data_IF_027931315186
#
_entry.id   IF_027931315186
#
_cell.length_a   1.000
_cell.length_b   1.000
_cell.length_c   1.000
_cell.angle_alpha   90.00
_cell.angle_beta   90.00
_cell.angle_gamma   90.00
#
_symmetry.space_group_name_H-M   'P 1'
#
loop_
_entity.id
_entity.type
_entity.pdbx_description
1 polymer ?
#
# COMPACT_ATOMS: atom_id res chain seq x y z
N UNK A 1 -18.82 -19.24 19.29
CA UNK A 1 -19.56 -17.95 18.36
C UNK A 1 -19.64 -18.16 17.23
N UNK A 2 -20.25 -18.57 16.26
CA UNK A 2 -20.99 -19.02 15.23
C UNK A 2 -20.03 -18.24 13.85
N UNK A 3 -20.14 -18.83 12.72
CA UNK A 3 -18.97 -19.10 11.48
C UNK A 3 -20.37 -18.43 10.46
N UNK A 4 -20.98 -17.60 10.79
CA UNK A 4 -22.56 -16.67 9.99
C UNK A 4 -21.33 -15.09 9.82
N UNK A 5 -20.24 -14.85 9.93
CA UNK A 5 -20.24 -13.83 9.57
C UNK A 5 -19.22 -13.78 8.23
N UNK A 6 -18.78 -14.74 7.94
CA UNK A 6 -17.74 -15.17 6.18
C UNK A 6 -18.89 -14.63 5.25
N UNK A 7 -20.06 -15.36 5.14
CA UNK A 7 -20.82 -15.40 3.87
C UNK A 7 -20.93 -14.05 3.22
N UNK A 8 -20.48 -12.63 3.71
CA UNK A 8 -21.22 -11.52 2.97
C UNK A 8 -20.31 -10.94 2.21
N UNK A 9 -19.06 -11.11 2.17
CA UNK A 9 -18.33 -10.80 0.73
C UNK A 9 -18.32 -11.56 -0.78
N UNK A 10 -19.18 -12.63 -0.60
CA UNK A 10 -19.32 -13.31 -1.97
C UNK A 10 -20.16 -13.26 -2.92
N UNK A 11 -21.51 -12.37 -2.95
CA UNK A 11 -22.83 -12.17 -3.10
C UNK A 11 -22.96 -10.88 -4.05
N UNK A 12 -21.90 -9.70 -4.35
CA UNK A 12 -21.91 -8.63 -5.09
C UNK A 12 -21.77 -8.94 -6.20
N UNK A 13 -21.40 -10.43 -6.62
CA UNK A 13 -21.15 -10.10 -8.32
C UNK A 13 -22.09 -11.17 -9.08
N UNK A 14 -23.47 -10.95 -8.62
CA UNK A 14 -24.60 -11.23 -9.76
C UNK A 14 -25.75 -10.69 -9.42
N UNK A 15 -26.11 -10.23 -10.74
CA UNK A 15 -27.48 -9.29 -10.98
C UNK A 15 -26.99 -7.78 -11.23
N UNK A 16 -27.03 -7.75 -12.35
CA UNK A 16 -27.87 -6.26 -13.03
C UNK A 16 -27.59 -6.36 -14.49
N UNK A 17 -28.34 -6.81 -15.02
CA UNK A 17 -28.23 -6.43 -17.22
C UNK A 17 -29.70 -5.34 -16.75
N UNK A 18 -28.94 -3.86 -17.22
CA UNK A 18 -29.76 -3.10 -17.45
C UNK A 18 -29.22 -2.07 -18.86
N UNK A 19 -29.65 -2.58 -19.87
CA UNK A 19 -29.63 -1.68 -21.14
C UNK A 19 -29.19 0.10 -21.13
N UNK A 20 -28.90 0.35 -21.59
CA UNK A 20 -28.66 2.25 -21.76
C UNK A 20 -28.59 1.97 -23.10
N UNK A 21 -29.32 3.01 -23.89
CA UNK A 21 -29.23 3.50 -25.31
C UNK A 21 -28.82 4.68 -25.15
N UNK A 22 -27.83 5.26 -25.92
CA UNK A 22 -27.14 5.91 -26.50
C UNK A 22 -27.44 6.89 -27.64
N UNK A 23 -28.30 8.21 -27.79
CA UNK A 23 -28.49 8.82 -29.30
C UNK A 23 -26.98 9.42 -29.41
N UNK A 24 -26.94 9.63 -30.86
CA UNK A 24 -25.83 10.29 -31.19
C UNK A 24 -25.68 11.44 -31.62
N UNK A 25 -24.48 11.97 -31.45
CA UNK A 25 -24.21 13.72 -31.36
C UNK A 25 -22.74 14.25 -32.22
N UNK A 26 -22.76 14.00 -33.20
CA UNK A 26 -21.69 14.84 -34.09
C UNK A 26 -21.12 16.04 -33.53
N UNK A 27 -20.11 16.00 -33.31
CA UNK A 27 -19.61 17.67 -33.10
C UNK A 27 -18.24 17.48 -34.06
N UNK A 28 -18.31 18.41 -35.25
CA UNK A 28 -16.64 18.46 -35.41
C UNK A 28 -15.39 19.22 -34.50
N UNK A 29 -13.90 18.69 -34.68
CA UNK A 29 -13.11 19.26 -34.25
C UNK A 29 -12.31 20.52 -34.47
N UNK A 30 -12.91 21.92 -33.78
CA UNK A 30 -11.55 23.05 -34.17
C UNK A 30 -10.48 22.96 -33.70
N UNK A 31 -9.46 24.06 -34.14
CA UNK A 31 -7.61 23.47 -33.92
C UNK A 31 -7.27 23.78 -33.08
N UNK A 32 -6.05 22.80 -32.78
CA UNK A 32 -5.41 22.48 -31.77
C UNK A 32 -4.36 23.83 -31.47
N UNK A 33 -4.55 24.84 -30.36
CA UNK A 33 -3.37 25.89 -29.97
C UNK A 33 -2.45 24.90 -29.46
N UNK A 34 -1.27 24.81 -30.31
CA UNK A 34 0.17 23.86 -29.63
C UNK A 34 0.35 25.16 -28.63
N UNK A 35 0.56 24.23 -27.42
CA UNK A 35 0.90 24.78 -26.22
C UNK A 35 2.66 24.79 -25.78
N UNK A 36 3.44 25.50 -25.51
CA UNK A 36 5.20 25.42 -25.59
C UNK A 36 4.68 24.66 -24.20
N UNK A 37 5.66 23.97 -24.73
CA UNK A 37 6.52 22.93 -23.85
C UNK A 37 7.15 24.46 -22.72
N UNK A 38 7.51 24.46 -21.20
CA UNK A 38 8.30 24.70 -20.57
C UNK A 38 9.43 23.84 -20.32
N UNK A 39 10.18 24.71 -20.31
CA UNK A 39 11.58 24.28 -20.59
C UNK A 39 12.35 23.56 -19.52
N UNK A 40 13.14 22.19 -19.60
CA UNK A 40 14.07 21.85 -18.97
C UNK A 40 13.86 21.87 -17.09
N UNK A 41 13.38 20.69 -16.81
CA UNK A 41 13.58 20.30 -15.22
C UNK A 41 14.51 19.91 -15.28
N UNK A 42 15.38 20.64 -14.32
CA UNK A 42 17.00 20.10 -13.94
C UNK A 42 17.32 18.90 -13.38
N UNK A 43 17.70 17.75 -13.89
CA UNK A 43 17.99 16.60 -12.76
C UNK A 43 18.28 16.65 -11.58
N UNK A 44 17.30 17.72 -10.65
CA UNK A 44 17.07 17.39 -9.38
C UNK A 44 17.08 16.21 -8.51
N UNK A 45 18.14 15.08 -8.24
CA UNK A 45 17.74 14.27 -7.32
C UNK A 45 16.92 14.29 -6.30
N UNK A 46 16.45 13.09 -6.19
CA UNK A 46 15.64 12.57 -5.30
C UNK A 46 16.12 13.14 -4.15
N UNK A 47 15.11 13.91 -3.04
CA UNK A 47 15.52 14.22 -1.26
C UNK A 47 14.23 12.76 -0.62
N UNK A 48 15.82 12.84 0.37
CA UNK A 48 14.99 12.05 1.43
C UNK A 48 13.51 12.75 2.05
N UNK A 49 12.69 11.81 2.36
CA UNK A 49 11.56 12.50 3.18
C UNK A 49 11.81 12.31 4.89
N UNK A 50 10.99 13.28 5.43
CA UNK A 50 10.84 13.08 6.83
C UNK A 50 9.64 13.51 7.65
N UNK A 51 9.59 13.01 8.37
CA UNK A 51 8.02 13.95 9.24
C UNK A 51 8.48 15.03 9.63
N UNK A 52 7.59 15.90 9.47
CA UNK A 52 7.22 17.59 9.28
C UNK A 52 7.38 17.76 11.07
N UNK A 53 7.85 18.67 11.72
CA UNK A 53 8.62 19.19 12.99
C UNK A 53 6.69 18.94 13.90
N UNK A 54 5.52 19.73 13.30
CA UNK A 54 4.60 19.45 13.76
C UNK A 54 3.93 18.51 14.08
N UNK A 55 4.59 17.31 13.70
CA UNK A 55 3.58 15.73 13.31
C UNK A 55 2.62 15.58 12.40
N UNK A 56 2.57 16.55 11.52
CA UNK A 56 1.20 16.38 10.81
C UNK A 56 1.36 16.02 9.45
N UNK A 57 2.87 16.25 8.90
CA UNK A 57 2.56 15.63 7.36
C UNK A 57 4.39 15.48 7.12
N UNK A 58 4.89 14.95 5.84
CA UNK A 58 6.11 14.92 5.55
C UNK A 58 6.77 16.26 5.06
N UNK A 59 8.05 16.41 4.48
CA UNK A 59 9.02 17.02 4.35
C UNK A 59 10.28 16.45 3.69
N UNK A 60 10.27 17.22 2.63
CA UNK A 60 11.61 16.77 1.83
C UNK A 60 12.89 17.22 2.62
N UNK A 61 13.78 16.54 2.36
CA UNK A 61 15.40 17.12 3.43
C UNK A 61 16.64 16.67 2.18
N UNK A 62 16.80 18.03 2.34
CA UNK A 62 17.14 19.25 3.50
C UNK A 62 15.87 20.08 2.96
N UNK A 63 15.01 20.25 1.35
CA UNK A 63 14.65 21.65 1.12
C UNK A 63 13.40 22.27 1.76
N UNK A 64 12.72 21.57 2.99
CA UNK A 64 11.75 21.56 3.88
C UNK A 64 10.92 21.31 2.84
N UNK A 65 10.96 21.33 1.97
CA UNK A 65 8.95 21.71 1.30
C UNK A 65 8.08 20.25 1.39
N UNK A 66 7.16 20.97 1.54
CA UNK A 66 6.18 19.58 1.74
C UNK A 66 5.90 18.05 0.96
N UNK A 67 5.93 17.58 1.55
CA UNK A 67 5.27 16.30 0.79
C UNK A 67 4.25 15.38 1.19
N UNK A 68 3.63 14.67 -0.14
CA UNK A 68 2.09 14.23 0.06
C UNK A 68 2.08 13.10 -0.75
N UNK A 69 2.34 11.94 0.04
CA UNK A 69 2.13 10.75 -0.49
C UNK A 69 1.09 10.84 -1.38
N UNK A 70 1.12 10.47 -2.42
CA UNK A 70 0.02 10.02 -3.57
C UNK A 70 0.39 9.50 -4.46
N UNK A 71 -0.47 7.87 -5.09
CA UNK A 71 -0.17 6.98 -5.52
C UNK A 71 -0.75 5.82 -5.57
N UNK A 72 -0.07 4.81 -6.19
CA UNK A 72 -0.60 3.23 -5.99
C UNK A 72 0.00 2.04 -5.13
N UNK A 73 -0.51 1.26 -4.92
CA UNK A 73 -0.48 -0.44 -4.63
C UNK A 73 0.20 -0.68 -5.92
N UNK A 74 1.07 -1.39 -6.35
CA UNK A 74 0.98 -1.84 -7.61
C UNK A 74 1.28 -3.60 -7.61
N UNK A 75 0.18 -3.68 -8.66
CA UNK A 75 0.09 -4.72 -9.35
C UNK A 75 0.06 -4.95 -11.06
N UNK A 76 0.39 -6.28 -11.05
CA UNK A 76 0.14 -6.60 -12.58
C UNK A 76 -0.63 -7.86 -13.07
N UNK A 77 -2.18 -7.27 -13.08
CA UNK A 77 -2.76 -8.24 -13.87
C UNK A 77 -2.72 -9.50 -12.16
N UNK A 78 -3.24 -9.11 -11.29
CA UNK A 78 -3.44 -9.91 -10.01
C UNK A 78 -1.96 -10.14 -9.59
N UNK A 79 -0.73 -9.71 -10.40
CA UNK A 79 0.49 -10.71 -10.05
C UNK A 79 1.16 -9.51 -8.78
N UNK A 80 1.63 -9.99 -7.82
CA UNK A 80 3.49 -9.19 -7.42
C UNK A 80 4.61 -8.87 -8.50
N UNK A 81 5.25 -7.94 -8.24
CA UNK A 81 6.32 -7.35 -9.07
C UNK A 81 7.33 -8.99 -9.23
N UNK A 82 7.53 -9.91 -8.27
CA UNK A 82 9.08 -10.25 -7.76
C UNK A 82 8.13 -11.58 -8.48
N UNK A 83 6.48 -11.93 -8.98
CA UNK A 83 5.93 -13.03 -9.60
C UNK A 83 6.72 -12.87 -11.53
N UNK A 84 7.69 -11.42 -11.82
CA UNK A 84 7.91 -11.28 -13.61
C UNK A 84 8.69 -10.39 -13.49
N UNK A 85 9.74 -9.67 -12.23
CA UNK A 85 10.28 -8.83 -12.78
C UNK A 85 11.74 -9.38 -13.35
N UNK A 86 12.41 -10.65 -12.95
CA UNK A 86 13.45 -11.33 -13.14
C UNK A 86 12.83 -11.28 -14.91
N UNK A 87 11.80 -11.56 -15.31
CA UNK A 87 11.46 -12.25 -16.69
C UNK A 87 11.05 -11.43 -17.67
N UNK A 88 10.49 -10.58 -17.56
CA UNK A 88 9.64 -9.03 -17.82
C UNK A 88 10.08 -7.63 -16.90
N UNK A 89 11.22 -7.58 -17.26
CA UNK A 89 11.66 -6.31 -16.60
C UNK A 89 10.81 -5.22 -17.02
N UNK A 90 10.98 -5.15 -18.33
CA UNK A 90 9.86 -3.92 -19.31
C UNK A 90 9.14 -3.90 -18.94
N UNK A 91 8.04 -4.70 -18.69
CA UNK A 91 6.89 -4.09 -18.22
C UNK A 91 6.76 -3.50 -16.34
N UNK A 92 8.07 -3.96 -15.38
CA UNK A 92 8.08 -3.19 -14.62
C UNK A 92 8.23 -2.09 -14.99
N UNK A 93 9.53 -1.81 -15.92
CA UNK A 93 9.73 0.18 -16.35
C UNK A 93 8.43 0.97 -16.88
N UNK A 94 7.62 -0.04 -17.71
CA UNK A 94 6.09 0.60 -18.57
C UNK A 94 5.78 1.08 -17.25
N UNK A 95 5.28 0.15 -16.18
CA UNK A 95 4.11 0.31 -15.11
C UNK A 95 4.72 1.66 -14.38
N UNK A 96 5.42 1.41 -13.92
CA UNK A 96 6.37 2.40 -13.45
C UNK A 96 6.25 4.19 -14.17
N UNK A 97 6.64 4.06 -15.02
CA UNK A 97 6.49 4.86 -15.79
C UNK A 97 4.77 5.55 -16.00
N UNK A 98 4.13 4.07 -16.44
CA UNK A 98 2.41 4.86 -16.63
C UNK A 98 1.72 5.32 -15.03
N UNK A 99 2.58 5.16 -13.88
CA UNK A 99 1.92 5.16 -12.90
C UNK A 99 2.00 6.58 -12.23
N UNK A 100 3.83 7.31 -12.96
CA UNK A 100 3.68 8.55 -12.76
C UNK A 100 3.50 9.46 -13.98
N UNK A 101 2.64 8.83 -14.76
CA UNK A 101 1.97 10.02 -15.82
C UNK A 101 0.57 9.69 -15.26
N UNK A 102 -0.10 8.55 -14.67
CA UNK A 102 -0.87 9.04 -13.67
C UNK A 102 -0.63 9.55 -12.66
N UNK A 103 -0.02 10.36 -12.24
CA UNK A 103 0.50 11.24 -11.38
C UNK A 103 1.03 10.64 -9.87
N UNK A 104 1.52 9.71 -9.85
CA UNK A 104 1.90 9.30 -8.53
C UNK A 104 3.51 9.83 -7.98
N UNK A 105 3.62 9.81 -6.93
CA UNK A 105 4.97 10.29 -6.16
C UNK A 105 5.30 8.82 -5.10
N UNK A 106 4.17 8.53 -5.39
CA UNK A 106 5.18 6.85 -4.27
C UNK A 106 4.22 5.99 -5.20
N UNK A 107 5.22 4.52 -4.74
CA UNK A 107 4.25 3.16 -5.31
C UNK A 107 4.84 2.38 -4.44
N UNK A 108 3.64 1.44 -3.68
CA UNK A 108 3.91 0.65 -2.54
C UNK A 108 4.11 -0.43 -3.35
N UNK A 109 5.07 -1.08 -3.07
CA UNK A 109 5.57 -2.78 -3.46
C UNK A 109 5.60 -3.76 -2.34
N UNK A 110 4.95 -4.92 -2.70
CA UNK A 110 5.12 -6.39 -2.00
C UNK A 110 6.29 -6.63 -1.78
N UNK A 111 7.07 -7.11 -0.74
CA UNK A 111 8.33 -8.07 -1.27
C UNK A 111 7.82 -9.15 -0.39
N UNK A 112 7.84 -10.03 -1.40
CA UNK A 112 7.43 -11.66 -0.74
C UNK A 112 8.50 -11.91 -0.27
N UNK A 113 8.36 -12.66 1.01
CA UNK A 113 9.16 -13.06 1.88
C UNK A 113 9.88 -14.28 1.42
N UNK A 114 9.20 -15.46 0.41
CA UNK A 114 10.08 -16.37 0.14
C UNK A 114 11.06 -16.56 -1.24
N UNK A 115 10.29 -14.79 -1.79
CA UNK A 115 11.27 -14.52 -3.18
C UNK A 115 12.49 -13.82 -2.70
N UNK A 116 12.95 -13.48 -1.44
CA UNK A 116 13.87 -12.51 -0.73
C UNK A 116 14.94 -13.67 -0.42
N UNK A 117 14.45 -14.50 0.40
CA UNK A 117 15.03 -15.47 1.46
C UNK A 117 14.88 -17.20 0.61
N UNK A 118 16.59 -17.93 0.80
CA UNK A 118 16.67 -18.95 0.38
C UNK A 118 16.40 -20.07 1.57
N UNK A 119 16.76 -19.18 3.42
CA UNK A 119 16.92 -19.85 4.00
C UNK A 119 16.95 -18.63 5.11
N UNK A 120 16.80 -19.14 6.45
CA UNK A 120 16.47 -18.38 8.00
C UNK A 120 17.84 -16.91 7.39
N UNK A 121 18.92 -17.18 7.15
CA UNK A 121 19.81 -16.48 6.94
C UNK A 121 20.36 -16.19 6.17
N UNK A 122 20.05 -16.60 4.93
CA UNK A 122 20.64 -16.84 3.35
C UNK A 122 19.66 -16.03 2.24
N UNK A 123 20.46 -14.93 2.09
CA UNK A 123 19.03 -13.73 0.99
C UNK A 123 19.51 -14.32 -0.30
N UNK A 124 18.75 -14.17 -1.16
CA UNK A 124 18.59 -14.29 -2.20
C UNK A 124 19.48 -13.47 -3.48
N UNK A 125 20.99 -13.53 -3.78
CA UNK A 125 21.19 -12.47 -4.53
C UNK A 125 20.29 -12.08 -5.41
N UNK A 126 19.76 -12.75 -6.45
CA UNK A 126 19.11 -12.22 -7.75
C UNK A 126 17.57 -11.30 -7.58
N UNK A 127 17.15 -11.29 -5.98
CA UNK A 127 16.10 -10.73 -5.80
C UNK A 127 16.68 -9.25 -5.53
N UNK A 128 17.62 -9.37 -4.52
CA UNK A 128 18.47 -8.29 -3.85
C UNK A 128 19.24 -7.25 -5.07
N UNK A 129 19.39 -8.19 -6.24
CA UNK A 129 20.23 -7.42 -7.20
C UNK A 129 19.44 -6.27 -8.15
N UNK A 130 17.73 -7.30 -8.15
CA UNK A 130 16.56 -6.68 -9.04
C UNK A 130 16.14 -5.65 -8.04
N UNK A 131 16.28 -5.63 -6.60
CA UNK A 131 15.34 -4.75 -5.82
C UNK A 131 16.71 -3.79 -6.01
N UNK A 132 17.65 -3.47 -6.13
CA UNK A 132 18.78 -2.48 -6.36
C UNK A 132 18.33 -1.87 -7.73
N UNK A 133 17.82 -2.55 -8.75
CA UNK A 133 17.53 -2.11 -9.80
C UNK A 133 15.93 -1.47 -10.19
N UNK A 134 15.32 -1.92 -9.10
CA UNK A 134 14.56 -1.23 -8.91
C UNK A 134 14.53 0.46 -8.19
N UNK A 135 15.13 0.65 -7.26
CA UNK A 135 15.58 1.58 -6.28
C UNK A 135 16.05 2.34 -7.63
N UNK A 136 17.33 2.06 -8.18
CA UNK A 136 17.44 3.21 -9.33
C UNK A 136 16.48 3.58 -10.51
N UNK A 137 15.50 2.63 -11.08
CA UNK A 137 14.40 2.94 -11.66
C UNK A 137 13.29 4.06 -11.04
N UNK A 138 13.00 3.45 -9.68
CA UNK A 138 12.41 4.70 -8.99
C UNK A 138 13.06 5.96 -8.59
N UNK A 139 14.53 6.40 -8.60
CA UNK A 139 15.08 7.10 -9.10
C UNK A 139 14.90 7.98 -9.99
N UNK A 140 15.27 7.56 -11.29
CA UNK A 140 15.12 7.70 -12.36
C UNK A 140 13.35 8.54 -13.05
N UNK A 141 12.44 7.37 -12.41
CA UNK A 141 11.60 7.99 -12.64
C UNK A 141 11.07 9.13 -11.77
N UNK A 142 11.68 9.47 -10.75
CA UNK A 142 11.00 10.56 -9.40
C UNK A 142 10.05 10.08 -8.87
N UNK A 143 9.84 8.74 -8.17
CA UNK A 143 9.14 7.61 -7.33
C UNK A 143 9.76 7.62 -6.58
N UNK A 144 9.09 7.54 -5.04
CA UNK A 144 9.61 7.16 -4.05
C UNK A 144 8.60 5.33 -3.87
N UNK A 145 9.41 4.64 -2.94
CA UNK A 145 9.13 3.46 -2.57
C UNK A 145 8.61 3.25 -1.46
N UNK A 146 7.00 2.85 -1.11
CA UNK A 146 6.78 2.16 0.06
C UNK A 146 7.07 1.01 0.33
N UNK A 147 7.93 0.28 1.06
CA UNK A 147 8.05 -1.09 0.86
C UNK A 147 7.95 -1.84 1.77
N UNK A 148 6.30 -2.22 1.30
CA UNK A 148 6.22 -3.73 2.06
C UNK A 148 6.68 -4.81 2.14
N UNK A 149 7.26 -5.00 3.51
CA UNK A 149 7.79 -6.28 3.95
C UNK A 149 6.79 -7.51 4.15
N UNK A 150 7.78 -8.89 4.14
CA UNK A 150 7.21 -10.22 4.76
C UNK A 150 5.98 -10.11 4.17
N UNK A 151 5.64 -10.13 2.60
CA UNK A 151 4.57 -10.91 1.90
C UNK A 151 4.71 -12.20 1.72
N UNK A 152 3.29 -12.63 2.56
CA UNK A 152 3.55 -14.30 2.32
C UNK A 152 1.51 -14.66 2.05
N UNK A 153 1.07 -14.38 0.41
CA UNK A 153 -0.48 -14.41 0.59
C UNK A 153 -0.69 -15.49 -0.12
N UNK A 154 -0.24 -15.80 -0.56
CA UNK A 154 -0.31 -17.57 -1.17
C UNK A 154 0.62 -18.53 -0.17
N UNK A 155 -0.39 -19.57 -0.13
CA UNK A 155 0.70 -20.75 0.87
C UNK A 155 1.46 -21.46 -0.09
N UNK A 156 1.11 -21.42 -1.74
CA UNK A 156 2.34 -22.14 -2.25
C UNK A 156 3.74 -21.80 -2.38
N UNK A 157 4.03 -20.22 -2.00
CA UNK A 157 5.18 -18.94 -1.70
C UNK A 157 5.67 -19.24 -0.53
N UNK A 158 4.87 -19.55 0.31
CA UNK A 158 6.03 -19.72 1.30
C UNK A 158 6.50 -21.17 1.23
N UNK A 159 8.01 -20.11 1.42
CA UNK A 159 9.10 -21.59 2.49
C UNK A 159 8.30 -22.36 2.72
N UNK A 160 8.64 -23.52 2.88
CA UNK A 160 7.83 -25.17 3.47
C UNK A 160 8.82 -24.77 5.13
N UNK A 161 9.83 -24.23 5.27
CA UNK A 161 10.59 -24.66 6.21
C UNK A 161 10.47 -23.10 7.38
N UNK A 162 9.95 -21.97 6.42
CA UNK A 162 9.34 -20.88 7.03
C UNK A 162 7.96 -21.12 7.48
N UNK A 163 7.25 -21.81 6.81
CA UNK A 163 5.77 -21.87 7.79
C UNK A 163 6.14 -23.10 9.16
N UNK A 164 7.09 -24.00 9.10
CA UNK A 164 7.00 -24.47 9.98
C UNK A 164 8.30 -23.89 11.09
N UNK A 165 8.25 -22.95 11.23
CA UNK A 165 8.83 -22.23 12.23
C UNK A 165 8.16 -22.09 13.59
N UNK A 166 8.70 -22.40 15.39
CA UNK A 166 7.85 -21.86 15.96
C UNK A 166 8.35 -20.14 15.86
N UNK A 167 7.23 -19.34 16.64
CA UNK A 167 7.44 -18.02 17.46
C UNK A 167 8.66 -17.09 16.76
N UNK A 168 9.64 -18.22 17.74
CA UNK A 168 11.13 -16.97 18.31
C UNK A 168 11.91 -17.44 16.77
N UNK A 169 11.86 -18.94 15.90
CA UNK A 169 12.29 -18.65 15.02
C UNK A 169 12.34 -17.67 13.89
N UNK A 170 11.02 -17.94 13.18
CA UNK A 170 10.25 -16.69 12.33
C UNK A 170 10.45 -15.38 12.81
N UNK A 171 10.83 -14.61 14.28
CA UNK A 171 10.89 -13.28 14.26
C UNK A 171 12.72 -13.27 13.63
N UNK A 172 13.39 -14.63 14.28
CA UNK A 172 14.90 -14.37 13.85
C UNK A 172 14.92 -13.91 12.38
N UNK A 173 14.13 -15.25 11.40
CA UNK A 173 14.35 -14.98 9.79
C UNK A 173 13.49 -13.49 9.44
N UNK A 174 12.52 -12.48 10.11
CA UNK A 174 11.58 -11.98 9.93
C UNK A 174 12.86 -10.78 10.25
N UNK A 175 13.63 -10.62 11.06
CA UNK A 175 14.47 -9.71 11.68
C UNK A 175 16.08 -9.42 10.42
N UNK A 176 16.22 -10.82 10.15
CA UNK A 176 17.35 -11.05 9.28
C UNK A 176 16.69 -10.16 7.50
N UNK A 177 15.68 -10.67 7.28
CA UNK A 177 14.93 -10.03 5.65
C UNK A 177 15.36 -8.77 6.12
N UNK A 178 14.72 -8.32 7.20
CA UNK A 178 14.25 -6.43 7.45
C UNK A 178 15.54 -5.81 7.17
N UNK A 179 17.09 -6.51 7.67
CA UNK A 179 18.32 -6.11 8.00
C UNK A 179 19.19 -6.26 6.18
N UNK A 180 18.83 -7.20 5.93
CA UNK A 180 19.54 -7.58 4.81
C UNK A 180 18.65 -6.25 3.32
N UNK A 181 16.78 -6.15 3.14
CA UNK A 181 16.30 -4.98 2.71
C UNK A 181 17.19 -3.55 2.95
N UNK A 182 17.02 -3.35 4.64
CA UNK A 182 17.62 -2.24 4.64
C UNK A 182 18.85 -1.84 4.10
N UNK A 183 20.04 -2.82 4.41
CA UNK A 183 21.07 -2.67 4.13
C UNK A 183 21.22 -2.56 2.85
N UNK A 184 20.35 -3.19 1.73
CA UNK A 184 20.00 -2.84 0.09
C UNK A 184 19.57 -1.46 -0.06
N UNK A 185 18.78 -0.66 0.82
CA UNK A 185 18.36 0.47 0.53
C UNK A 185 18.36 1.45 1.10
N UNK A 186 19.47 1.75 2.26
CA UNK A 186 20.13 2.31 3.38
C UNK A 186 20.68 3.61 2.27
N UNK A 187 21.09 3.37 1.05
CA UNK A 187 21.87 4.81 0.47
C UNK A 187 20.51 5.70 -0.85
N UNK A 188 19.75 4.62 -1.03
CA UNK A 188 18.75 5.45 -2.13
C UNK A 188 17.87 6.23 -1.45
N UNK A 189 17.80 7.27 -1.70
CA UNK A 189 16.71 8.44 -1.56
C UNK A 189 15.22 8.34 -2.17
N UNK A 190 15.56 7.10 -3.17
CA UNK A 190 13.68 6.38 -3.39
C UNK A 190 12.89 5.69 -2.15
N UNK A 191 13.57 5.95 -0.89
CA UNK A 191 12.76 4.89 -0.34
C UNK A 191 11.83 5.78 0.98
N UNK A 192 10.33 6.00 0.25
CA UNK A 192 9.38 6.88 1.78
C UNK A 192 9.45 6.21 2.54
N UNK A 193 9.42 4.61 2.84
CA UNK A 193 9.25 4.03 3.91
C UNK A 193 9.63 2.52 4.09
N UNK A 194 9.53 1.45 5.13
CA UNK A 194 9.33 0.12 5.04
C UNK A 194 8.42 -0.23 5.81
N UNK A 195 7.60 -0.40 5.30
CA UNK A 195 5.89 -0.97 5.91
C UNK A 195 6.46 -2.34 6.42
N UNK A 196 6.40 -2.71 8.26
CA UNK A 196 6.89 -3.57 8.22
C UNK A 196 6.47 -4.72 7.50
N UNK A 197 4.83 -4.88 7.47
CA UNK A 197 4.05 -6.43 7.28
C UNK A 197 2.28 -5.24 6.73
N UNK A 198 1.96 -5.92 5.74
CA UNK A 198 0.61 -5.96 5.35
C UNK A 198 -0.25 -6.23 6.76
N UNK A 199 -1.06 -5.49 6.76
CA UNK A 199 -2.42 -6.58 7.88
C UNK A 199 -1.69 -7.10 8.86
N UNK A 200 -1.20 -7.21 9.54
CA UNK A 200 -0.71 -7.81 10.61
C UNK A 200 -1.71 -8.44 11.77
N UNK A 201 -1.67 -9.41 12.17
CA UNK A 201 -3.08 -9.78 13.21
C UNK A 201 -1.91 -10.44 14.70
N UNK A 202 -2.44 -10.18 15.90
CA UNK A 202 -1.69 -10.93 16.73
C UNK A 202 -3.12 -11.68 17.45
N UNK A 203 -2.95 -13.26 16.89
CA UNK A 203 -4.02 -13.88 17.52
C UNK A 203 -4.57 -13.47 18.81
N UNK A 204 -6.20 -14.32 18.72
CA UNK A 204 -6.63 -13.79 20.31
C UNK A 204 -6.31 -15.43 21.11
N UNK A 205 -6.11 -16.05 20.36
CA UNK A 205 -5.42 -17.31 21.21
C UNK A 205 -4.41 -18.08 20.16
N UNK A 206 -4.05 -19.15 20.75
CA UNK A 206 -2.98 -20.32 20.60
C UNK A 206 -3.53 -20.86 18.86
N UNK A 207 -2.72 -20.59 18.03
CA UNK A 207 -2.83 -21.16 16.71
C UNK A 207 -2.04 -22.80 16.90
N UNK A 208 -2.24 -23.67 16.06
CA UNK A 208 -1.44 -24.84 15.29
C UNK A 208 -0.54 -24.59 15.12
N UNK A 209 0.72 -24.95 14.44
CA UNK A 209 2.07 -24.55 13.89
C UNK A 209 1.72 -24.28 12.12
N UNK A 210 2.03 -24.11 11.72
CA UNK A 210 1.77 -23.51 10.09
C UNK A 210 0.73 -22.62 9.81
N UNK A 211 -0.31 -22.45 10.90
CA UNK A 211 -0.95 -21.39 10.96
C UNK A 211 -0.64 -20.29 10.78
N UNK A 212 -0.41 -19.28 9.77
CA UNK A 212 0.28 -18.37 10.06
C UNK A 212 -0.56 -17.15 9.39
N UNK A 213 -1.96 -17.74 8.25
CA UNK A 213 -2.83 -16.99 7.83
C UNK A 213 -4.11 -17.15 9.02
N UNK A 214 -5.05 -16.33 8.53
CA UNK A 214 -6.29 -16.34 9.20
C UNK A 214 -7.08 -17.02 8.14
N UNK A 215 -7.10 -17.62 7.11
CA UNK A 215 -7.61 -17.96 6.24
C UNK A 215 -8.85 -16.96 5.70
N UNK A 216 -8.17 -15.93 5.07
CA UNK A 216 -9.14 -14.59 4.80
C UNK A 216 -8.88 -14.22 3.72
N UNK A 217 -8.96 -15.32 2.29
CA UNK A 217 -8.91 -15.21 0.80
C UNK A 217 -9.29 -13.98 0.17
N UNK A 218 -9.15 -13.27 -0.40
CA UNK A 218 -9.56 -12.23 -1.70
C UNK A 218 -8.98 -12.57 -3.32
N UNK A 219 -9.89 -12.38 -3.62
CA UNK A 219 -8.92 -12.84 -5.04
C UNK A 219 -8.12 -14.00 -5.16
N UNK A 220 -7.46 -15.50 -4.40
CA UNK A 220 -6.73 -16.03 -3.95
C UNK A 220 -5.69 -15.85 -3.43
N UNK A 221 -5.59 -14.67 -2.73
CA UNK A 221 -4.37 -14.49 -1.91
C UNK A 221 -4.99 -13.99 -0.35
N UNK A 222 -4.19 -14.88 0.85
CA UNK A 222 -4.62 -13.68 1.93
C UNK A 222 -3.34 -12.92 2.87
N UNK A 223 -4.14 -11.77 2.54
CA UNK A 223 -2.99 -10.74 2.60
C UNK A 223 -3.31 -10.18 4.53
N UNK A 224 -3.59 -10.96 5.15
CA UNK A 224 -4.03 -11.19 6.53
C UNK A 224 -3.18 -12.04 7.43
N UNK A 225 -1.89 -11.78 7.64
CA UNK A 225 -1.30 -12.58 8.55
C UNK A 225 -0.83 -12.51 10.00
N UNK A 226 -0.80 -13.83 10.46
CA UNK A 226 -0.91 -13.65 12.09
C UNK A 226 1.04 -13.24 12.34
N UNK A 227 1.47 -12.52 13.13
CA UNK A 227 2.53 -12.22 13.45
C UNK A 227 3.31 -12.91 14.94
N UNK A 228 2.56 -14.19 15.32
CA UNK A 228 2.82 -15.66 16.46
C UNK A 228 2.03 -16.02 16.54
N UNK A 229 1.75 -17.39 16.87
CA UNK A 229 0.90 -18.22 16.87
C UNK A 229 0.42 -18.63 18.52
N UNK A 230 1.32 -18.32 19.21
CA UNK A 230 0.58 -17.87 20.61
C UNK A 230 1.76 -16.99 20.96
N UNK A 231 0.37 -15.72 21.28
CA UNK A 231 0.56 -14.95 22.43
C UNK A 231 0.59 -15.34 23.90
N UNK A 232 0.34 -16.24 24.47
CA UNK A 232 0.39 -16.65 25.69
C UNK A 232 -0.35 -15.80 26.54
N UNK A 233 -0.04 -15.62 27.93
CA UNK A 233 -0.48 -14.33 28.79
C UNK A 233 -0.83 -13.10 27.98
N UNK A 234 0.38 -12.95 27.28
CA UNK A 234 0.96 -11.64 27.06
C UNK A 234 -0.43 -10.67 26.05
N UNK A 235 -0.47 -9.46 26.91
CA UNK A 235 -1.82 -8.32 25.88
C UNK A 235 -1.03 -8.03 24.41
N UNK A 236 -2.13 -8.40 23.67
CA UNK A 236 -1.60 -8.54 22.42
C UNK A 236 -1.30 -7.23 21.62
N UNK A 237 -1.53 -6.29 22.27
CA UNK A 237 -0.77 -5.01 22.10
C UNK A 237 0.53 -4.57 22.31
N UNK A 238 0.90 -5.53 23.49
CA UNK A 238 2.24 -5.83 23.73
C UNK A 238 3.11 -6.13 23.10
N UNK A 239 2.68 -7.89 22.75
CA UNK A 239 3.17 -8.32 21.50
C UNK A 239 3.36 -7.56 20.18
N UNK A 240 2.25 -6.56 19.86
CA UNK A 240 2.51 -5.83 18.81
C UNK A 240 3.45 -5.10 18.71
N UNK A 241 3.67 -4.59 20.03
CA UNK A 241 4.97 -3.60 20.25
C UNK A 241 6.03 -4.22 20.10
N UNK A 242 6.34 -5.40 20.77
CA UNK A 242 7.37 -5.96 20.96
C UNK A 242 8.26 -6.35 19.84
N UNK A 243 7.21 -6.92 18.72
CA UNK A 243 7.22 -7.70 17.07
C UNK A 243 8.00 -5.95 16.51
N UNK A 244 6.82 -4.96 16.58
CA UNK A 244 7.15 -3.82 15.87
C UNK A 244 9.14 -3.51 16.14
N UNK A 245 9.42 -3.62 17.62
CA UNK A 245 10.63 -3.10 18.17
C UNK A 245 11.66 -3.57 17.39
N UNK A 246 11.76 -5.18 17.77
CA UNK A 246 12.74 -6.01 16.66
C UNK A 246 12.82 -5.55 15.62
N UNK A 247 11.77 -5.64 14.75
CA UNK A 247 11.72 -5.38 13.34
C UNK A 247 12.58 -4.06 12.86
N UNK A 248 12.25 -3.08 13.73
CA UNK A 248 12.97 -1.44 13.73
C UNK A 248 14.44 -1.86 14.00
N UNK A 249 14.90 -2.70 15.30
CA UNK A 249 16.00 -2.57 15.25
C UNK A 249 17.00 -3.25 14.71
N UNK A 250 16.25 -4.32 13.69
CA UNK A 250 16.90 -4.97 12.69
C UNK A 250 17.24 -3.65 11.38
N UNK A 251 16.29 -2.93 10.91
CA UNK A 251 16.32 -1.97 10.06
C UNK A 251 17.11 -0.87 10.36
N UNK A 252 17.06 -0.13 12.20
CA UNK A 252 18.15 0.46 12.54
C UNK A 252 19.81 0.12 12.58
N UNK A 253 20.00 -1.30 12.12
CA UNK A 253 20.97 -1.62 12.45
C UNK A 253 21.91 -1.28 11.33
N UNK A 254 21.12 -0.95 10.27
CA UNK A 254 21.78 -0.92 8.76
C UNK A 254 21.04 0.82 8.02
N UNK A 255 19.95 0.99 7.99
CA UNK A 255 19.18 2.59 7.69
C UNK A 255 18.75 3.19 8.87
N UNK A 256 19.55 4.47 9.30
CA UNK A 256 18.93 5.10 10.20
C UNK A 256 18.27 6.10 10.35
N UNK A 257 17.58 6.26 9.14
CA UNK A 257 16.88 7.50 8.47
C UNK A 257 15.70 7.13 8.04
N UNK A 258 15.43 6.09 7.32
CA UNK A 258 14.01 6.00 6.23
C UNK A 258 13.48 5.94 7.57
N UNK A 259 11.67 6.13 6.86
CA UNK A 259 10.50 5.95 8.00
C UNK A 259 10.32 5.14 7.75
N UNK A 260 9.65 4.08 8.92
CA UNK A 260 9.21 2.81 9.56
C UNK A 260 7.72 2.96 9.53
N UNK A 261 6.70 2.33 9.18
CA UNK A 261 5.47 2.12 9.49
C UNK A 261 5.08 0.65 9.26
N UNK A 262 3.75 0.71 9.69
CA UNK A 262 2.92 -0.66 9.86
C UNK A 262 1.64 -0.58 8.66
N UNK A 263 1.25 -1.09 7.78
CA UNK A 263 -0.06 -1.32 7.07
C UNK A 263 -1.46 -2.03 8.32
N UNK A 264 -2.19 -1.11 8.91
CA UNK A 264 -3.11 -1.43 9.72
C UNK A 264 -4.61 -1.46 8.88
N UNK A 265 -5.18 -2.99 10.10
CA UNK A 265 -6.38 -2.86 9.63
C UNK A 265 -7.27 -1.72 10.01
N UNK A 266 -8.55 -1.64 9.27
CA UNK A 266 -9.39 -0.80 9.93
C UNK A 266 -10.41 -1.32 10.69
N UNK A 267 -10.03 -2.11 11.42
CA UNK A 267 -10.88 -3.39 12.92
C UNK A 267 -11.01 -2.35 13.50
N UNK A 268 -11.52 -1.64 13.78
CA UNK A 268 -12.47 -1.66 15.03
C UNK A 268 -14.04 -1.46 14.68
N UNK A 269 -15.01 -1.48 15.76
CA UNK A 269 -14.80 -0.53 16.39
C UNK A 269 -15.75 -0.55 17.75
N UNK A 270 -16.51 -1.36 18.06
CA UNK A 270 -17.11 -2.05 18.77
C UNK A 270 -16.67 -2.74 20.00
N UNK A 271 -15.43 -3.13 19.37
CA UNK A 271 -14.48 -4.38 20.15
C UNK A 271 -13.68 -4.30 20.44
N UNK A 272 -12.56 -2.56 19.78
CA UNK A 272 -11.46 -2.60 19.65
C UNK A 272 -10.60 -2.81 18.64
N UNK A 273 -9.77 -2.34 18.76
CA UNK A 273 -8.47 -2.98 17.79
C UNK A 273 -8.30 -4.59 17.78
N UNK A 274 -9.27 -5.19 16.87
CA UNK A 274 -9.13 -6.81 16.93
C UNK A 274 -7.75 -7.47 16.20
N UNK A 275 -7.06 -6.35 15.89
CA UNK A 275 -6.01 -6.95 15.51
C UNK A 275 -4.99 -7.02 16.23
N UNK A 276 -4.91 -6.39 17.08
CA UNK A 276 -3.82 -6.34 18.57
C UNK A 276 -2.74 -4.74 18.38
N UNK A 277 -2.56 -4.62 16.74
CA UNK A 277 -2.29 -3.28 16.37
C UNK A 277 -2.57 -1.76 16.76
N UNK A 278 -3.38 -1.37 17.54
CA UNK A 278 -3.84 -0.28 18.05
C UNK A 278 -2.97 1.12 17.88
N UNK A 279 -3.54 1.58 17.45
CA UNK A 279 -2.97 3.46 16.60
C UNK A 279 -1.90 4.47 17.91
N UNK A 280 -2.83 4.53 19.10
CA UNK A 280 -2.66 5.12 20.01
C UNK A 280 -1.45 4.34 20.81
N UNK A 281 -1.57 2.87 20.79
CA UNK A 281 0.17 2.56 21.41
C UNK A 281 1.15 1.89 20.58
N UNK A 282 0.53 1.80 18.82
CA UNK A 282 1.79 1.64 18.55
C UNK A 282 2.86 2.68 17.84
N UNK A 283 1.66 4.33 18.35
CA UNK A 283 2.09 5.19 17.14
C UNK A 283 3.32 5.56 17.97
N UNK A 284 3.46 5.73 18.91
CA UNK A 284 5.20 6.30 19.50
C UNK A 284 6.02 5.20 18.56
N UNK A 285 6.55 3.99 18.27
CA UNK A 285 7.12 2.97 17.56
C UNK A 285 6.99 2.94 16.47
N UNK A 286 6.72 3.82 15.62
CA UNK A 286 6.56 4.23 14.16
C UNK A 286 6.53 5.76 14.08
N UNK A 287 6.83 5.70 12.24
CA UNK A 287 7.53 6.90 12.16
C UNK A 287 5.89 7.80 11.55
N UNK A 288 5.04 7.30 11.24
CA UNK A 288 3.66 7.56 11.14
C UNK A 288 2.36 6.42 10.55
N UNK A 289 0.93 6.33 10.91
CA UNK A 289 0.54 5.71 10.73
C UNK A 289 -0.39 5.55 9.74
N UNK A 290 -0.25 4.14 9.25
CA UNK A 290 -0.59 3.37 7.88
C UNK A 290 -2.15 2.71 8.39
N UNK A 291 -3.10 3.05 7.51
CA UNK A 291 -4.31 2.72 7.34
C UNK A 291 -4.98 2.55 6.24
N UNK A 292 -5.42 0.98 6.30
CA UNK A 292 -6.44 0.74 4.89
C UNK A 292 -7.98 0.74 5.27
N UNK A 293 -8.25 1.59 4.16
CA UNK A 293 -9.83 2.01 4.51
C UNK A 293 -10.35 1.75 3.15
N UNK A 294 -11.57 1.07 3.16
CA UNK A 294 -12.22 0.69 1.95
C UNK A 294 -13.63 1.04 1.95
N UNK A 295 -14.01 2.40 2.07
CA UNK A 295 -15.47 2.84 2.47
C UNK A 295 -16.37 1.76 1.45
N UNK A 296 -17.58 2.01 2.38
CA UNK A 296 -19.01 1.63 1.82
C UNK A 296 -20.06 1.63 1.54
N UNK A 297 -20.60 2.31 0.98
CA UNK A 297 -21.87 2.31 0.22
C UNK A 297 -22.59 3.23 1.44
N UNK A 298 -23.32 4.41 1.27
CA UNK A 298 -23.64 4.65 3.04
C UNK A 298 -23.62 4.78 4.45
N UNK A 299 -21.62 4.40 3.96
CA UNK A 299 -21.02 4.33 5.65
C UNK A 299 -19.62 5.19 5.53
N UNK A 300 -20.26 6.52 4.26
CA UNK A 300 -18.87 7.78 5.02
C UNK A 300 -18.78 7.61 6.44
N UNK A 301 -19.57 8.19 7.21
CA UNK A 301 -19.23 8.46 8.42
C UNK A 301 -18.86 7.47 9.19
N UNK A 302 -18.68 6.02 9.28
CA UNK A 302 -17.96 5.10 9.81
C UNK A 302 -16.39 4.84 9.37
N UNK A 303 -15.75 5.24 8.28
CA UNK A 303 -14.55 5.55 7.24
C UNK A 303 -14.44 6.72 7.85
N UNK A 304 -14.42 7.76 8.35
CA UNK A 304 -14.66 8.52 8.89
C UNK A 304 -14.13 8.23 10.40
N UNK A 305 -14.71 7.88 11.03
CA UNK A 305 -14.47 7.37 12.52
C UNK A 305 -13.08 6.30 12.70
N UNK A 306 -13.05 5.39 11.48
CA UNK A 306 -11.90 4.71 11.47
C UNK A 306 -11.01 5.97 11.48
N UNK A 307 -10.62 6.71 10.48
CA UNK A 307 -9.63 7.71 10.06
C UNK A 307 -9.50 8.61 11.50
N UNK A 308 -10.46 9.22 12.02
CA UNK A 308 -10.05 10.08 13.15
C UNK A 308 -9.40 9.03 14.60
N UNK A 309 -9.88 7.88 14.50
CA UNK A 309 -8.93 7.18 15.86
C UNK A 309 -7.77 7.16 15.26
N UNK A 310 -6.98 7.00 14.16
CA UNK A 310 -5.89 6.98 13.84
C UNK A 310 -4.88 8.32 13.99
N UNK A 311 -5.56 9.62 14.40
CA UNK A 311 -5.16 10.62 14.62
C UNK A 311 -4.36 10.99 15.94
N UNK A 312 -3.16 10.25 16.07
CA UNK A 312 -2.68 9.89 17.48
C UNK A 312 -1.15 11.10 17.57
N UNK A 313 -1.21 12.15 16.60
CA UNK A 313 -0.39 13.41 17.00
C UNK A 313 1.23 12.62 16.06
N UNK A 314 0.94 11.61 14.78
CA UNK A 314 1.69 11.23 14.21
C UNK A 314 0.82 11.55 12.69
N UNK A 315 1.68 12.20 11.57
CA UNK A 315 0.88 11.68 10.23
C UNK A 315 0.19 10.32 10.21
N UNK A 316 -0.76 10.93 9.15
CA UNK A 316 -1.46 9.90 8.95
C UNK A 316 -1.84 9.61 7.31
N UNK A 317 -1.19 8.64 6.69
CA UNK A 317 -1.22 7.79 5.87
C UNK A 317 -2.69 6.92 5.33
N UNK A 318 -3.65 6.70 3.99
CA UNK A 318 -4.55 6.48 3.52
C UNK A 318 -3.15 5.21 2.54
N UNK A 319 -2.92 4.05 3.48
CA UNK A 319 -1.72 3.05 2.42
C UNK A 319 -2.21 2.32 1.08
N UNK A 320 -4.00 1.99 1.38
CA UNK A 320 -4.45 1.13 0.79
C UNK A 320 -6.30 2.55 0.64
N UNK A 321 -7.08 2.22 -0.33
CA UNK A 321 -8.19 2.89 -0.73
C UNK A 321 -8.55 2.25 -1.77
N UNK A 322 -10.01 1.87 -2.02
CA UNK A 322 -10.20 1.14 -3.59
C UNK A 322 -11.92 1.34 -3.52
N UNK A 323 -12.80 1.67 -4.40
CA UNK A 323 -13.94 1.38 -4.76
C UNK A 323 -14.35 -0.37 -4.24
N UNK A 324 -14.26 -1.30 -3.59
CA UNK A 324 -14.35 -1.96 -3.54
C UNK A 324 -15.96 -3.00 -2.99
N UNK A 325 -16.18 -1.65 -2.34
CA UNK A 325 -17.56 -2.15 -1.85
C UNK A 325 -19.30 -0.62 -1.87
N UNK A 326 -17.78 0.21 -2.80
CA UNK A 326 -18.45 1.99 -3.18
C UNK A 326 -18.78 2.23 -4.33
N UNK A 327 -19.42 3.52 -5.11
CA UNK A 327 -19.24 4.00 -5.96
C UNK A 327 -18.08 4.93 -5.98
N UNK A 328 -17.52 4.62 -7.38
CA UNK A 328 -16.43 6.38 -7.67
C UNK A 328 -16.73 7.21 -6.89
N UNK A 329 -17.80 7.33 -6.86
CA UNK A 329 -18.59 8.76 -6.77
C UNK A 329 -18.04 8.98 -4.44
N UNK A 330 -18.63 7.91 -4.44
CA UNK A 330 -18.20 7.86 -2.77
C UNK A 330 -17.46 7.73 -2.26
N UNK A 331 -16.57 6.93 -2.99
CA UNK A 331 -14.91 6.96 -2.84
C UNK A 331 -14.09 8.21 -2.90
N UNK A 332 -14.64 8.88 -3.82
CA UNK A 332 -14.51 10.55 -4.11
C UNK A 332 -14.88 11.55 -2.65
N UNK A 333 -16.02 11.02 -2.52
CA UNK A 333 -16.25 11.93 -1.12
C UNK A 333 -15.34 11.56 0.24
N UNK A 334 -15.07 10.57 0.29
CA UNK A 334 -14.27 10.02 1.18
C UNK A 334 -13.23 10.81 0.76
N UNK A 335 -12.25 10.39 0.17
CA UNK A 335 -11.05 11.56 0.15
C UNK A 335 -11.46 12.46 0.30
N UNK A 336 -12.29 12.93 -0.40
CA UNK A 336 -12.16 14.37 0.23
C UNK A 336 -12.24 15.11 1.95
N UNK A 337 -13.23 14.02 2.22
CA UNK A 337 -13.37 14.39 3.84
C UNK A 337 -12.37 13.88 4.17
N UNK A 338 -11.59 12.84 4.15
CA UNK A 338 -10.12 12.25 5.10
C UNK A 338 -9.01 13.35 4.41
N UNK A 339 -9.19 14.36 4.12
CA UNK A 339 -8.44 15.59 3.93
C UNK A 339 -8.00 15.88 5.22
N UNK A 340 -9.24 16.06 5.82
CA UNK A 340 -8.64 16.60 7.62
C UNK A 340 -8.21 16.06 8.61
N UNK A 341 -7.68 14.92 7.72
CA UNK A 341 -6.83 13.52 8.96
C UNK A 341 -5.40 13.58 8.47
N UNK A 342 -5.87 13.06 6.98
CA UNK A 342 -4.77 12.52 6.24
C UNK A 342 -4.04 12.79 5.44
N UNK A 343 -3.03 12.88 5.56
CA UNK A 343 -1.74 13.55 4.80
C UNK A 343 -1.04 12.71 3.19
N UNK A 344 -1.75 11.75 3.28
CA UNK A 344 -0.93 10.62 1.81
C UNK A 344 -2.14 9.85 1.70
N UNK A 345 -2.30 9.11 0.56
CA UNK A 345 -3.35 8.59 -0.24
C UNK A 345 -2.70 7.45 -1.62
N UNK A 346 -3.08 6.10 -0.61
CA UNK A 346 -2.66 5.21 -1.81
C UNK A 346 -3.66 4.54 -2.74
N UNK A 347 -4.08 4.56 -3.71
CA UNK A 347 -4.72 3.69 -4.46
C UNK A 347 -4.69 2.44 -5.17
N UNK A 348 -4.70 1.61 -6.07
CA UNK A 348 -4.66 0.21 -6.51
C UNK A 348 -4.28 0.61 -8.44
N UNK A 349 -3.06 0.31 -8.61
CA UNK A 349 -2.73 -0.04 -10.38
C UNK A 349 -2.53 -1.56 -10.55
N UNK A 350 -3.50 -1.35 -11.45
CA UNK A 350 -3.00 -3.26 -11.90
C UNK A 350 -2.51 -3.44 -13.25
N UNK A 351 -1.79 -2.79 -13.87
CA UNK A 351 -1.07 -3.15 -15.15
C UNK A 351 -1.66 -2.24 -16.31
N UNK A 352 -2.24 -1.73 -16.02
CA UNK A 352 -3.01 -0.70 -17.12
C UNK A 352 -3.79 0.53 -17.12
N UNK A 353 -3.65 1.24 -18.35
CA UNK A 353 -3.50 2.91 -18.24
C UNK A 353 -4.99 3.22 -18.42
N UNK A 354 -5.41 4.56 -18.99
CA UNK A 354 -6.64 4.77 -19.01
C UNK A 354 -7.13 5.28 -20.25
N UNK A 355 -5.87 5.00 -21.01
CA UNK A 355 -5.70 4.11 -22.43
C UNK A 355 -6.15 3.33 -22.99
N UNK A 356 -5.63 2.24 -22.34
CA UNK A 356 -5.75 0.77 -22.34
C UNK A 356 -7.54 0.76 -22.29
N UNK A 357 -7.63 1.19 -21.38
CA UNK A 357 -8.94 0.83 -21.03
C UNK A 357 -10.46 1.25 -21.80
N UNK A 358 -9.78 2.21 -22.24
CA UNK A 358 -10.49 3.24 -23.45
C UNK A 358 -10.56 2.03 -24.87
N UNK A 359 -9.22 1.88 -25.02
CA UNK A 359 -9.31 0.52 -26.36
C UNK A 359 -10.04 -0.57 -25.60
N UNK A 360 -9.98 -1.66 -24.59
CA UNK A 360 -10.33 -2.26 -24.28
C UNK A 360 -11.86 -2.21 -24.17
N UNK A 361 -12.41 -0.83 -23.75
CA UNK A 361 -14.30 -0.42 -23.96
C UNK A 361 -14.39 -0.36 -25.16
N UNK A 362 -13.70 0.22 -26.08
CA UNK A 362 -14.03 0.39 -27.96
C UNK A 362 -14.48 -0.61 -28.51
N UNK A 363 -13.16 -1.85 -27.75
CA UNK A 363 -13.35 -3.78 -28.67
C UNK A 363 -14.60 -3.87 -27.62
N UNK A 364 -15.21 -3.46 -26.77
CA UNK A 364 -16.63 -4.70 -25.78
C UNK A 364 -15.99 -5.95 -25.24
N UNK A 365 -14.54 -5.36 -25.36
CA UNK A 365 -13.51 -6.40 -24.38
C UNK A 365 -13.71 -5.33 -22.49
N UNK A 366 -13.90 -5.05 -22.47
CA UNK A 366 -14.11 -3.98 -20.83
C UNK A 366 -14.63 -5.00 -19.82
N UNK A 367 -13.89 -5.62 -19.03
CA UNK A 367 -14.52 -6.41 -18.04
C UNK A 367 -15.00 -5.21 -16.66
N UNK A 368 -15.62 -6.05 -15.63
CA UNK A 368 -16.29 -5.01 -14.71
C UNK A 368 -15.28 -4.48 -13.66
N UNK A 369 -14.00 -5.89 -13.35
CA UNK A 369 -12.82 -5.27 -12.94
C UNK A 369 -12.17 -4.32 -13.52
N UNK A 370 -12.09 -4.17 -14.47
CA UNK A 370 -11.52 -3.01 -15.61
C UNK A 370 -12.26 -1.45 -15.37
N UNK A 371 -13.65 -1.94 -15.52
CA UNK A 371 -14.39 -0.55 -15.94
C UNK A 371 -14.47 -0.34 -14.44
N UNK A 372 -14.45 -0.66 -13.11
CA UNK A 372 -13.87 -0.17 -11.76
C UNK A 372 -12.71 0.41 -11.43
N UNK A 373 -11.39 -0.44 -12.09
CA UNK A 373 -10.02 0.72 -12.10
C UNK A 373 -10.06 1.69 -12.98
N UNK A 374 -10.73 1.87 -14.04
CA UNK A 374 -10.76 2.61 -14.99
C UNK A 374 -11.93 3.78 -14.27
N UNK A 375 -12.80 3.75 -14.12
CA UNK A 375 -13.79 4.77 -12.83
C UNK A 375 -12.62 5.36 -12.04
N UNK A 376 -12.16 4.40 -11.02
CA UNK A 376 -10.99 4.79 -10.24
C UNK A 376 -9.92 5.91 -10.64
N UNK A 377 -9.34 5.34 -11.20
CA UNK A 377 -7.81 6.00 -11.93
C UNK A 377 -8.32 7.88 -12.79
N UNK A 378 -9.57 7.58 -12.96
CA UNK A 378 -9.73 8.76 -13.89
C UNK A 378 -10.32 10.04 -12.81
N UNK A 379 -10.92 9.01 -11.66
CA UNK A 379 -11.28 9.72 -10.05
C UNK A 379 -10.11 10.42 -9.89
N UNK A 380 -9.39 9.75 -8.88
CA UNK A 380 -8.32 9.80 -8.59
C UNK A 380 -6.95 10.85 -9.44
N UNK A 381 -6.92 10.38 -10.50
CA UNK A 381 -6.01 11.79 -11.40
C UNK A 381 -6.62 12.48 -10.88
N UNK A 382 -7.92 13.24 -11.53
CA UNK A 382 -8.32 14.50 -11.61
C UNK A 382 -8.45 15.11 -10.29
N UNK A 383 -8.16 14.63 -8.49
CA UNK A 383 -8.29 14.89 -7.35
C UNK A 383 -6.77 15.00 -7.26
N UNK A 384 -5.81 14.89 -7.48
CA UNK A 384 -4.79 15.44 -7.10
C UNK A 384 -3.92 16.88 -7.17
N UNK A 385 -4.73 17.49 -8.13
CA UNK A 385 -3.94 18.94 -8.05
C UNK A 385 -4.96 19.49 -6.36
N UNK A 386 -5.92 19.31 -5.74
CA UNK A 386 -6.21 19.14 -4.75
C UNK A 386 -5.66 18.88 -3.17
N UNK A 387 -4.97 17.76 -3.40
CA UNK A 387 -4.35 16.99 -2.26
C UNK A 387 -2.50 16.88 -2.59
N UNK A 388 -2.24 17.31 -3.40
CA UNK A 388 -0.62 17.95 -3.85
C UNK A 388 0.25 19.58 -3.37
N UNK A 389 -1.45 20.04 -3.62
CA UNK A 389 -1.07 21.36 -4.26
C UNK A 389 -1.46 22.47 -2.84
N UNK A 390 -1.53 21.64 -1.38
CA UNK A 390 -2.40 21.91 -0.03
C UNK A 390 -1.28 23.56 -0.20
N UNK A 391 -2.03 24.82 -0.10
CA UNK A 391 -1.35 25.84 0.69
C UNK A 391 -1.52 25.30 2.18
N UNK A 392 -0.58 25.46 3.11
CA UNK A 392 -1.16 25.78 4.36
C UNK A 392 -2.42 26.89 4.87
N UNK A 393 -3.20 26.38 5.39
CA UNK A 393 -4.09 26.66 6.24
C UNK A 393 -3.95 27.79 6.60
N UNK A 394 -3.79 29.48 6.38
CA UNK A 394 -4.00 30.28 6.71
C UNK A 394 -4.89 30.38 8.41
N UNK A 395 -4.06 30.06 9.34
CA UNK A 395 -4.76 30.48 11.00
C UNK A 395 -5.08 31.13 11.11
#
# INVERSE_FOLDING_TARGET
MSVRQNRFFLRVLTCLGIACVVPPGAGKPGPALAAAVPASHANVALQRIGVAPNHRGFLRIPSRRPFYPWGFNYGNHGRLIEDFWDTHWSTVVRDFHNMRELGANVVRVHLQYGKFMLAPDKPNPISFKLLSRLLRLAEKDRLYLDLTGLACYRVSDIPKWYNAMNDRQRRKAQENFWRDIAATCAGSHAVFCYDLINEPVVPGSRRKPGQWQPKSSFGGYDFLQFITLNPGRTRRTEVAVQWINAMTRAIRSRDKQTLITVGLLPWIPKWGWLSGFVPRIIGPHVSFISIHIYPRTGKLNQAMEVLRRCAVGKPVVIEETFPLSCSAAEEQKFLLASRTTACGWLGHYDGLTLQDYRKLSREHRLTIGEAIYRSFEQMFVKLKPDFVRRQPARH
#
